data_IF_928708659143
#
_entry.id   IF_928708659143
#
_cell.length_a   1.000
_cell.length_b   1.000
_cell.length_c   1.000
_cell.angle_alpha   90.00
_cell.angle_beta   90.00
_cell.angle_gamma   90.00
#
_symmetry.space_group_name_H-M   'P 1'
#
loop_
_entity.id
_entity.type
_entity.pdbx_description
1 polymer ?
#
# COMPACT_ATOMS: atom_id res chain seq x y z
N UNK A 1 4.07 -19.19 4.11
CA UNK A 1 5.64 -19.55 4.40
C UNK A 1 6.23 -18.30 3.94
N UNK A 2 7.27 -17.89 5.11
CA UNK A 2 8.22 -16.64 5.16
C UNK A 2 9.48 -17.26 5.77
N UNK A 3 10.64 -16.77 5.17
CA UNK A 3 12.18 -17.48 5.83
C UNK A 3 13.27 -17.50 4.37
N UNK A 4 14.47 -17.49 4.74
CA UNK A 4 15.25 -17.67 3.95
C UNK A 4 15.80 -19.11 3.22
N UNK A 5 15.04 -19.47 2.40
CA UNK A 5 14.82 -20.52 1.78
C UNK A 5 16.42 -21.11 1.19
N UNK A 6 17.01 -20.30 0.93
CA UNK A 6 18.08 -20.89 0.44
C UNK A 6 19.08 -21.25 1.74
N UNK A 7 19.29 -20.82 2.85
CA UNK A 7 19.50 -20.82 4.23
C UNK A 7 19.19 -22.30 4.96
N UNK A 8 18.04 -23.04 4.48
CA UNK A 8 16.94 -24.36 4.98
C UNK A 8 16.74 -23.91 6.11
N UNK A 9 15.99 -22.75 6.35
CA UNK A 9 15.34 -21.93 7.15
C UNK A 9 14.28 -20.93 6.51
N UNK A 10 13.00 -22.16 6.80
CA UNK A 10 11.41 -21.98 6.52
C UNK A 10 10.38 -21.60 7.46
N UNK A 11 9.92 -21.12 7.53
CA UNK A 11 8.88 -20.85 9.03
C UNK A 11 7.36 -20.50 7.60
N UNK A 12 6.91 -21.57 8.48
CA UNK A 12 5.48 -21.89 7.54
C UNK A 12 4.41 -21.61 8.94
N UNK A 13 3.81 -20.89 8.48
CA UNK A 13 2.31 -20.42 9.32
C UNK A 13 1.10 -21.21 8.87
N UNK A 14 0.66 -22.11 9.61
CA UNK A 14 -0.64 -23.37 9.37
C UNK A 14 -1.51 -22.44 10.12
N UNK A 15 -2.29 -22.46 9.39
CA UNK A 15 -3.93 -21.75 10.22
C UNK A 15 -4.69 -23.31 10.61
N UNK A 16 -5.21 -23.07 12.01
CA UNK A 16 -6.14 -24.43 13.06
C UNK A 16 -7.43 -23.33 13.50
N UNK A 17 -8.57 -24.37 13.10
CA UNK A 17 -9.23 -23.91 14.17
C UNK A 17 -9.32 -23.79 15.31
N UNK A 18 -9.00 -22.72 16.25
CA UNK A 18 -8.89 -23.14 17.82
C UNK A 18 -10.36 -22.67 18.73
N UNK A 19 -11.30 -21.99 17.86
CA UNK A 19 -12.28 -22.13 18.26
C UNK A 19 -13.81 -22.98 18.33
N UNK A 20 -13.17 -24.27 17.69
CA UNK A 20 -14.36 -25.74 18.22
C UNK A 20 -13.58 -26.30 18.56
N UNK A 21 -14.33 -27.57 19.24
CA UNK A 21 -14.02 -28.81 20.05
C UNK A 21 -12.77 -29.71 18.98
N UNK A 22 -13.44 -29.97 17.54
CA UNK A 22 -12.88 -30.64 16.92
C UNK A 22 -11.68 -29.91 15.90
N UNK A 23 -11.56 -29.15 15.87
CA UNK A 23 -10.34 -28.18 15.28
C UNK A 23 -9.40 -27.89 16.19
N UNK A 24 -9.79 -28.04 17.81
CA UNK A 24 -8.32 -28.19 18.83
C UNK A 24 -7.43 -29.60 18.87
N UNK A 25 -8.51 -30.52 18.80
CA UNK A 25 -8.49 -31.92 18.86
C UNK A 25 -7.16 -32.20 17.49
N UNK A 26 -7.63 -31.66 16.51
CA UNK A 26 -7.14 -31.92 15.21
C UNK A 26 -5.37 -30.95 14.95
N UNK A 27 -5.65 -29.50 15.71
CA UNK A 27 -4.42 -29.50 15.99
C UNK A 27 -3.76 -30.10 17.21
N UNK A 28 -3.92 -30.29 17.91
CA UNK A 28 -3.25 -31.43 19.05
C UNK A 28 -2.63 -32.35 18.50
N UNK A 29 -3.65 -33.15 17.53
CA UNK A 29 -2.94 -34.23 16.85
C UNK A 29 -1.93 -34.04 15.97
N UNK A 30 -2.25 -32.69 14.80
CA UNK A 30 -0.55 -32.32 14.06
C UNK A 30 0.05 -32.33 15.07
N UNK A 31 0.28 -31.66 16.11
CA UNK A 31 1.48 -31.11 16.58
C UNK A 31 2.00 -32.48 17.51
N UNK A 32 1.72 -33.37 17.46
CA UNK A 32 1.74 -34.36 17.84
C UNK A 32 2.71 -35.37 16.82
N UNK A 33 2.03 -35.70 16.01
CA UNK A 33 2.41 -36.25 14.80
C UNK A 33 4.11 -35.67 14.33
N UNK A 34 3.58 -34.37 14.15
CA UNK A 34 4.81 -33.15 13.90
C UNK A 34 6.14 -33.69 14.61
N UNK A 35 6.08 -33.35 16.21
CA UNK A 35 6.68 -33.58 17.04
C UNK A 35 7.59 -35.18 17.13
N UNK A 36 6.65 -36.17 16.25
CA UNK A 36 7.07 -37.47 16.50
C UNK A 36 7.82 -37.53 15.37
N UNK A 37 7.65 -37.12 14.41
CA UNK A 37 8.30 -36.72 12.81
C UNK A 37 9.37 -35.92 12.62
N UNK A 38 9.78 -35.02 13.62
CA UNK A 38 10.72 -34.22 13.56
C UNK A 38 12.08 -34.94 14.79
N UNK A 39 11.34 -35.56 15.81
CA UNK A 39 12.30 -36.49 16.45
C UNK A 39 12.78 -37.82 15.93
N UNK A 40 12.26 -38.93 15.18
CA UNK A 40 12.52 -39.63 14.16
C UNK A 40 13.61 -39.58 13.29
N UNK A 41 13.80 -37.93 12.55
CA UNK A 41 14.87 -37.60 11.60
C UNK A 41 16.16 -36.86 12.89
N UNK A 42 15.83 -37.17 14.12
CA UNK A 42 16.88 -36.07 14.61
C UNK A 42 17.06 -34.95 14.82
N UNK A 43 15.66 -34.29 14.89
CA UNK A 43 15.37 -32.82 14.64
C UNK A 43 15.24 -32.18 15.80
N UNK A 44 15.61 -31.31 16.32
CA UNK A 44 14.78 -30.62 17.43
C UNK A 44 13.21 -29.75 17.64
N UNK A 45 12.77 -29.82 18.43
CA UNK A 45 11.48 -28.97 18.46
C UNK A 45 12.03 -27.61 19.18
N UNK A 46 13.10 -27.51 19.98
CA UNK A 46 13.92 -26.63 20.75
C UNK A 46 14.09 -25.42 19.23
N UNK A 47 14.07 -23.74 19.75
CA UNK A 47 14.34 -23.10 19.36
C UNK A 47 15.28 -21.89 19.70
N UNK A 48 16.05 -20.81 19.13
CA UNK A 48 16.70 -19.84 19.51
C UNK A 48 15.96 -18.94 20.45
N UNK A 49 14.95 -19.12 20.64
CA UNK A 49 14.39 -18.23 21.40
C UNK A 49 13.66 -18.88 22.71
N UNK A 50 14.14 -19.92 22.58
CA UNK A 50 13.35 -20.96 23.52
C UNK A 50 11.90 -21.42 23.69
N UNK A 51 11.64 -22.67 24.16
CA UNK A 51 10.41 -24.15 24.07
C UNK A 51 8.90 -22.66 24.53
N UNK A 52 9.11 -22.00 25.16
CA UNK A 52 7.71 -21.54 25.43
C UNK A 52 7.09 -22.45 26.08
N UNK A 53 5.51 -22.05 26.18
CA UNK A 53 4.21 -23.10 26.62
C UNK A 53 3.51 -23.82 25.65
N UNK A 54 3.96 -23.36 24.41
CA UNK A 54 3.04 -23.69 23.19
C UNK A 54 3.90 -25.46 22.90
N UNK A 55 5.11 -25.23 23.21
CA UNK A 55 6.02 -26.71 22.67
C UNK A 55 6.23 -27.57 23.56
N UNK A 56 6.12 -26.78 25.21
CA UNK A 56 6.41 -27.90 26.55
C UNK A 56 5.91 -28.78 27.07
N UNK A 57 4.48 -29.16 26.42
CA UNK A 57 4.40 -30.80 26.45
C UNK A 57 4.39 -31.54 25.36
N UNK A 58 5.23 -31.34 24.51
CA UNK A 58 6.15 -31.73 23.41
C UNK A 58 7.33 -32.57 23.88
N UNK A 59 8.28 -31.23 24.57
CA UNK A 59 9.55 -31.45 24.88
C UNK A 59 9.66 -33.35 25.56
N UNK A 60 9.11 -33.55 26.31
CA UNK A 60 9.18 -35.27 26.73
C UNK A 60 9.06 -36.03 25.24
N UNK A 61 8.83 -35.96 24.40
CA UNK A 61 9.20 -37.03 23.23
C UNK A 61 10.53 -36.31 22.57
N UNK A 62 10.98 -35.84 22.73
CA UNK A 62 12.14 -35.02 21.98
C UNK A 62 13.72 -35.32 23.11
N UNK A 63 13.58 -35.30 24.17
CA UNK A 63 14.18 -35.54 25.84
C UNK A 63 14.63 -37.08 26.31
N UNK A 64 13.28 -37.38 26.29
CA UNK A 64 12.70 -38.72 26.68
C UNK A 64 12.27 -38.60 28.40
N UNK A 65 11.97 -39.69 28.86
CA UNK A 65 11.49 -39.57 30.37
C UNK A 65 12.71 -39.53 30.80
N UNK A 66 14.13 -39.61 31.50
CA UNK A 66 14.83 -39.98 31.67
C UNK A 66 16.08 -38.72 31.85
N UNK A 67 15.94 -38.03 30.51
CA UNK A 67 16.28 -36.71 30.67
C UNK A 67 15.79 -35.85 31.64
N UNK A 68 14.47 -35.41 31.16
CA UNK A 68 13.28 -34.72 32.37
C UNK A 68 13.29 -35.07 33.61
N UNK A 69 13.89 -36.03 33.95
CA UNK A 69 13.56 -36.35 35.15
C UNK A 69 15.13 -36.01 35.98
N UNK A 70 16.08 -35.88 35.17
CA UNK A 70 17.58 -35.30 35.49
C UNK A 70 17.52 -33.94 35.67
N UNK A 71 16.33 -33.02 34.99
CA UNK A 71 15.91 -31.63 34.71
C UNK A 71 14.99 -31.51 35.98
N UNK A 72 14.31 -31.94 36.30
CA UNK A 72 13.79 -32.24 37.64
C UNK A 72 14.43 -32.39 39.01
N UNK A 73 15.17 -33.04 38.65
CA UNK A 73 16.24 -33.60 40.29
C UNK A 73 17.10 -32.19 39.92
N UNK A 74 17.65 -31.78 39.22
CA UNK A 74 18.76 -30.39 38.84
C UNK A 74 17.46 -29.36 39.50
N UNK A 75 16.29 -29.26 39.02
CA UNK A 75 15.83 -27.92 39.63
C UNK A 75 15.30 -27.78 41.23
N UNK A 76 14.67 -29.35 41.40
CA UNK A 76 14.91 -29.23 43.00
C UNK A 76 16.00 -28.98 44.04
N UNK A 77 16.96 -29.11 43.48
CA UNK A 77 18.23 -28.49 44.25
C UNK A 77 17.86 -27.04 44.63
N UNK A 78 17.68 -26.56 43.29
CA UNK A 78 17.56 -24.89 43.39
C UNK A 78 16.29 -24.49 44.09
N UNK A 79 14.65 -24.96 43.38
CA UNK A 79 13.38 -24.17 43.97
C UNK A 79 13.32 -25.53 44.60
N UNK A 80 13.45 -26.45 45.20
CA UNK A 80 12.34 -27.33 46.37
C UNK A 80 10.45 -27.53 46.38
N UNK A 81 10.60 -25.95 46.75
CA UNK A 81 9.21 -25.43 46.79
C UNK A 81 8.91 -25.05 45.30
N UNK A 82 9.39 -25.30 44.43
CA UNK A 82 8.86 -24.81 42.89
C UNK A 82 7.83 -23.82 42.66
N UNK A 83 8.51 -22.35 43.00
CA UNK A 83 8.14 -21.36 43.00
C UNK A 83 8.77 -20.16 42.45
N UNK A 84 9.59 -20.95 41.17
CA UNK A 84 10.73 -19.84 40.10
C UNK A 84 10.18 -20.70 38.93
N UNK A 85 9.14 -20.48 38.00
CA UNK A 85 8.67 -20.58 36.87
C UNK A 85 7.98 -21.72 36.66
N UNK A 86 6.63 -21.75 37.34
CA UNK A 86 6.04 -23.04 37.49
C UNK A 86 5.25 -23.82 36.56
N UNK A 87 5.37 -24.67 36.07
CA UNK A 87 4.76 -25.33 34.43
C UNK A 87 5.93 -24.85 33.57
N UNK A 88 7.06 -24.29 33.74
CA UNK A 88 8.14 -24.26 32.18
C UNK A 88 8.78 -25.06 32.09
N UNK A 89 9.17 -25.85 30.73
CA UNK A 89 9.88 -26.71 30.53
C UNK A 89 9.75 -28.13 31.77
N UNK A 90 9.47 -27.91 32.50
CA UNK A 90 9.10 -29.25 33.53
C UNK A 90 7.78 -29.29 34.33
N UNK A 91 7.14 -30.47 34.13
CA UNK A 91 5.33 -30.60 34.19
C UNK A 91 4.65 -29.05 33.25
N UNK A 92 4.46 -29.09 32.29
CA UNK A 92 3.37 -27.71 31.67
C UNK A 92 2.54 -28.32 31.42
N UNK A 93 1.49 -27.29 31.46
CA UNK A 93 0.37 -27.52 30.74
C UNK A 93 -0.12 -27.93 29.98
N UNK A 94 -1.30 -28.73 29.48
CA UNK A 94 -1.66 -28.93 28.38
C UNK A 94 -1.44 -28.07 27.24
N UNK A 95 -0.90 -28.34 25.96
CA UNK A 95 -0.92 -27.84 24.52
C UNK A 95 -2.06 -27.46 24.21
N UNK A 96 -2.96 -27.73 24.97
CA UNK A 96 -5.10 -27.09 24.57
C UNK A 96 -5.48 -26.62 25.29
N UNK A 97 -4.62 -26.28 26.42
CA UNK A 97 -4.84 -25.47 27.90
C UNK A 97 -4.57 -24.10 27.18
N UNK A 98 -5.32 -23.25 28.32
CA UNK A 98 -4.98 -21.55 28.39
C UNK A 98 -5.01 -21.07 26.51
N UNK A 99 -5.93 -21.48 25.60
CA UNK A 99 -5.49 -21.19 24.90
C UNK A 99 -6.30 -19.64 24.64
N UNK A 100 -5.80 -18.88 23.92
CA UNK A 100 -6.41 -17.65 23.64
C UNK A 100 -7.97 -17.62 23.15
N UNK A 101 -7.92 -18.79 22.28
CA UNK A 101 -9.09 -18.76 21.67
C UNK A 101 -9.84 -19.85 22.28
N UNK A 102 -11.56 -20.28 22.27
CA UNK A 102 -11.79 -21.30 22.90
C UNK A 102 -13.35 -21.95 22.66
N UNK A 103 -13.64 -22.69 22.51
CA UNK A 103 -15.11 -23.18 22.39
C UNK A 103 -16.23 -22.05 23.08
N UNK A 104 -15.69 -21.72 24.38
CA UNK A 104 -16.35 -21.09 25.42
C UNK A 104 -16.15 -19.89 25.25
N UNK A 105 -14.98 -19.24 24.36
CA UNK A 105 -15.03 -17.64 24.05
C UNK A 105 -15.88 -17.13 22.86
N UNK A 106 -16.95 -16.72 23.46
CA UNK A 106 -17.90 -15.94 22.63
C UNK A 106 -16.67 -14.69 22.04
N UNK A 107 -15.98 -14.84 21.26
CA UNK A 107 -16.06 -13.48 19.73
C UNK A 107 -17.34 -12.73 20.05
N UNK A 108 -16.88 -11.77 21.10
CA UNK A 108 -18.09 -10.25 20.54
C UNK A 108 -17.31 -9.90 19.12
N UNK A 109 -18.36 -10.27 18.06
CA UNK A 109 -17.23 -8.85 16.89
C UNK A 109 -18.22 -7.72 17.36
N UNK A 110 -17.14 -6.61 17.78
CA UNK A 110 -18.03 -5.32 17.56
C UNK A 110 -18.19 -4.44 16.60
N UNK A 111 -19.42 -3.98 16.42
CA UNK A 111 -19.79 -3.32 15.38
C UNK A 111 -18.62 -2.55 15.23
N UNK A 112 -17.85 -2.55 14.27
CA UNK A 112 -16.64 -2.00 14.40
C UNK A 112 -17.29 -0.98 12.98
N UNK A 113 -17.37 0.39 12.82
CA UNK A 113 -17.40 1.76 12.61
C UNK A 113 -15.91 1.61 11.46
N UNK A 114 -15.25 1.09 11.96
CA UNK A 114 -13.61 1.36 11.45
C UNK A 114 -12.69 0.10 11.04
N UNK A 115 -12.74 -0.10 9.69
CA UNK A 115 -12.07 -0.88 8.75
C UNK A 115 -11.62 -0.56 7.97
N UNK A 116 -10.17 0.09 8.49
CA UNK A 116 -9.00 0.88 8.12
C UNK A 116 -7.75 0.16 6.77
N UNK A 117 -8.65 0.00 5.93
CA UNK A 117 -7.61 -0.55 4.53
C UNK A 117 -7.67 0.54 3.22
N UNK A 118 -8.68 1.59 3.19
CA UNK A 118 -9.76 1.95 2.17
C UNK A 118 -10.07 3.19 2.63
N UNK A 119 -9.04 4.09 2.02
CA UNK A 119 -10.08 6.23 2.58
C UNK A 119 -9.65 6.90 1.40
N UNK A 120 -8.88 6.99 0.19
CA UNK A 120 -8.61 7.76 -0.98
C UNK A 120 -8.80 9.14 -1.30
N UNK A 121 -9.06 10.14 0.11
CA UNK A 121 -7.81 11.31 0.30
C UNK A 121 -7.82 11.57 1.72
N UNK A 122 -7.34 12.78 2.37
CA UNK A 122 -7.03 13.09 3.85
C UNK A 122 -8.54 13.78 3.24
N UNK A 123 -9.08 15.12 2.23
CA UNK A 123 -10.67 15.71 2.07
C UNK A 123 -11.64 14.64 1.80
N UNK A 124 -11.36 13.52 1.43
CA UNK A 124 -12.15 12.51 1.21
C UNK A 124 -12.71 11.86 2.27
N UNK A 125 -11.34 11.31 2.90
CA UNK A 125 -11.81 10.99 4.41
C UNK A 125 -12.30 11.84 5.42
N UNK A 126 -11.87 13.07 5.48
CA UNK A 126 -12.52 14.18 6.17
C UNK A 126 -14.03 14.46 5.79
N UNK A 127 -14.66 14.49 4.69
CA UNK A 127 -15.71 14.39 4.02
C UNK A 127 -16.66 13.42 4.50
N UNK A 128 -16.30 12.39 3.89
CA UNK A 128 -16.87 11.29 4.55
C UNK A 128 -17.34 10.55 5.99
N UNK A 129 -16.13 11.66 7.08
CA UNK A 129 -16.62 11.35 8.12
C UNK A 129 -17.20 12.56 9.14
N UNK A 130 -17.63 13.51 7.71
CA UNK A 130 -18.48 14.71 8.59
C UNK A 130 -19.76 13.99 9.24
N UNK A 131 -20.67 14.47 10.37
CA UNK A 131 -21.60 14.56 10.64
C UNK A 131 -22.66 15.03 10.18
N UNK A 132 -22.49 15.95 9.02
CA UNK A 132 -23.22 15.99 7.94
C UNK A 132 -23.36 15.05 6.92
N UNK A 133 -24.64 14.51 6.88
CA UNK A 133 -24.85 13.13 5.99
C UNK A 133 -24.19 13.71 4.60
N UNK A 134 -24.88 15.03 3.84
CA UNK A 134 -24.49 15.32 2.84
C UNK A 134 -22.86 15.28 2.20
N UNK A 135 -22.34 15.60 3.14
CA UNK A 135 -21.15 15.61 2.88
C UNK A 135 -19.98 14.34 3.11
N UNK A 136 -20.86 13.39 4.07
CA UNK A 136 -20.29 12.36 4.70
C UNK A 136 -20.50 11.09 3.08
N UNK A 137 -21.58 11.64 2.29
CA UNK A 137 -22.19 10.76 1.17
C UNK A 137 -21.86 10.98 -0.02
N UNK A 138 -20.76 12.62 0.29
CA UNK A 138 -20.11 12.57 -1.05
C UNK A 138 -18.67 12.02 -0.89
N UNK A 139 -18.62 12.61 0.42
CA UNK A 139 -16.94 11.67 0.40
C UNK A 139 -17.01 10.11 0.03
N UNK A 140 -18.17 9.90 0.63
CA UNK A 140 -17.90 7.93 0.51
C UNK A 140 -18.36 8.11 -1.32
N UNK A 141 -19.17 8.74 -1.91
CA UNK A 141 -19.20 8.25 -3.20
C UNK A 141 -18.11 8.80 -4.05
N UNK A 142 -17.18 9.64 -3.80
CA UNK A 142 -16.18 9.72 -4.11
C UNK A 142 -15.00 8.79 -4.14
N UNK A 143 -14.81 8.17 -3.40
CA UNK A 143 -13.89 7.16 -2.57
C UNK A 143 -13.93 5.34 -3.15
N UNK A 144 -15.42 5.53 -3.29
CA UNK A 144 -15.64 4.36 -4.42
C UNK A 144 -15.60 4.55 -6.18
N UNK A 145 -15.96 5.55 -6.27
CA UNK A 145 -15.52 6.29 -7.75
C UNK A 145 -14.20 5.92 -7.92
N UNK A 146 -13.19 6.53 -6.63
CA UNK A 146 -11.83 6.87 -7.11
C UNK A 146 -11.28 5.16 -7.15
N UNK A 147 -12.16 3.90 -6.82
CA UNK A 147 -11.85 2.59 -6.49
C UNK A 147 -11.82 2.21 -7.22
N UNK A 148 -13.73 1.70 -8.11
CA UNK A 148 -14.01 1.65 -9.04
C UNK A 148 -13.49 1.31 -10.30
N UNK A 149 -13.17 2.62 -10.67
CA UNK A 149 -13.14 2.95 -12.22
C UNK A 149 -11.60 2.66 -12.45
N UNK A 150 -11.02 2.01 -13.60
CA UNK A 150 -9.89 1.65 -13.62
C UNK A 150 -9.27 3.06 -14.15
N UNK A 151 -7.96 3.19 -13.75
CA UNK A 151 -7.29 4.76 -13.69
C UNK A 151 -7.14 5.00 -15.13
N UNK A 152 -6.77 4.32 -16.28
CA UNK A 152 -6.94 4.88 -17.59
C UNK A 152 -8.56 5.76 -18.05
N UNK A 153 -9.67 5.16 -16.99
CA UNK A 153 -11.10 5.70 -17.60
C UNK A 153 -10.94 6.99 -16.96
N UNK A 154 -10.01 6.61 -15.81
CA UNK A 154 -10.52 7.86 -14.46
C UNK A 154 -9.90 9.07 -14.78
N UNK A 155 -8.86 9.09 -15.38
CA UNK A 155 -8.15 10.49 -16.09
C UNK A 155 -8.64 10.71 -17.18
N UNK A 156 -8.62 9.90 -18.33
CA UNK A 156 -9.26 10.14 -19.47
C UNK A 156 -10.79 11.10 -19.24
N UNK A 157 -11.72 10.40 -18.62
CA UNK A 157 -12.81 11.32 -18.15
C UNK A 157 -12.99 12.53 -17.18
N UNK A 158 -11.58 12.22 -16.30
CA UNK A 158 -11.76 13.95 -15.59
C UNK A 158 -11.14 15.24 -16.08
N UNK A 159 -10.08 14.86 -17.64
CA UNK A 159 -9.71 15.58 -18.12
C UNK A 159 -11.08 16.37 -19.08
N UNK A 160 -11.42 15.40 -19.55
CA UNK A 160 -12.53 15.72 -20.89
C UNK A 160 -13.86 16.41 -19.50
N UNK A 161 -14.27 15.75 -18.69
CA UNK A 161 -15.44 16.18 -17.80
C UNK A 161 -15.02 17.95 -16.83
N UNK A 162 -13.64 18.18 -16.78
CA UNK A 162 -13.13 19.14 -16.47
C UNK A 162 -13.00 20.54 -17.36
N UNK A 163 -12.78 19.86 -18.56
CA UNK A 163 -12.73 20.76 -20.26
C UNK A 163 -13.91 21.38 -20.56
N UNK A 164 -14.84 20.10 -20.25
CA UNK A 164 -16.57 20.58 -20.48
C UNK A 164 -16.72 21.13 -19.30
N UNK A 165 -16.44 21.47 -18.44
CA UNK A 165 -16.88 22.14 -17.14
C UNK A 165 -16.56 23.65 -17.26
N UNK A 166 -15.33 23.62 -18.07
CA UNK A 166 -14.91 24.93 -18.18
C UNK A 166 -15.75 25.71 -19.30
N UNK A 167 -15.91 25.22 -20.04
CA UNK A 167 -16.66 25.94 -21.34
C UNK A 167 -18.27 25.92 -20.96
N UNK A 168 -19.04 25.35 -20.41
CA UNK A 168 -20.01 25.07 -19.99
C UNK A 168 -20.61 26.24 -18.45
N UNK A 169 -19.34 26.30 -18.05
CA UNK A 169 -19.32 27.80 -16.96
C UNK A 169 -19.37 29.09 -18.24
N UNK A 170 -18.15 28.70 -18.97
CA UNK A 170 -18.03 30.09 -19.54
C UNK A 170 -19.01 30.22 -21.11
N UNK A 171 -19.74 29.02 -20.98
CA UNK A 171 -20.65 29.25 -22.33
C UNK A 171 -21.85 30.36 -21.40
N UNK A 172 -22.19 30.08 -20.50
CA UNK A 172 -23.41 30.48 -19.22
C UNK A 172 -22.94 31.86 -18.96
N UNK A 173 -22.18 32.26 -19.09
CA UNK A 173 -21.52 33.42 -18.88
C UNK A 173 -21.61 34.63 -19.87
N UNK A 174 -20.88 34.22 -21.04
CA UNK A 174 -20.53 34.31 -22.50
C UNK A 174 -21.81 34.43 -23.56
N UNK A 175 -22.60 33.79 -23.47
CA UNK A 175 -23.45 33.36 -24.30
C UNK A 175 -24.80 33.07 -23.65
N UNK A 176 -25.54 34.17 -22.56
CA UNK A 176 -26.70 33.94 -22.02
C UNK A 176 -27.99 33.72 -22.82
N UNK A 177 -28.13 34.41 -24.29
CA UNK A 177 -29.22 34.14 -24.95
C UNK A 177 -29.42 33.06 -26.31
N UNK A 178 -28.16 32.45 -25.67
CA UNK A 178 -28.24 30.55 -26.33
C UNK A 178 -29.09 29.88 -26.23
N UNK A 179 -30.24 29.45 -27.21
CA UNK A 179 -31.43 28.39 -27.13
C UNK A 179 -31.22 27.19 -27.18
N UNK A 180 -30.36 26.91 -28.20
CA UNK A 180 -29.73 25.54 -28.60
C UNK A 180 -30.01 24.34 -27.05
N UNK A 181 -29.90 23.69 -27.19
CA UNK A 181 -29.45 22.40 -26.12
C UNK A 181 -27.82 22.56 -26.67
N UNK A 182 -26.90 22.28 -25.07
CA UNK A 182 -26.05 22.48 -25.19
C UNK A 182 -25.28 20.74 -25.47
N UNK A 183 -26.20 19.90 -24.65
CA UNK A 183 -26.41 18.13 -25.14
C UNK A 183 -27.03 18.16 -25.89
N UNK A 184 -26.11 17.58 -27.61
CA UNK A 184 -27.43 17.00 -28.53
C UNK A 184 -26.85 15.54 -28.56
N UNK A 185 -27.15 14.92 -27.93
CA UNK A 185 -26.58 13.32 -28.32
C UNK A 185 -25.35 12.62 -27.31
N UNK A 186 -24.61 12.31 -28.35
CA UNK A 186 -23.03 12.51 -27.96
C UNK A 186 -22.30 13.69 -28.16
N UNK A 187 -23.12 15.09 -28.65
CA UNK A 187 -22.15 15.93 -29.20
C UNK A 187 -22.50 16.93 -27.81
N UNK A 188 -20.74 17.41 -27.53
CA UNK A 188 -21.23 18.55 -26.56
C UNK A 188 -21.03 20.19 -27.27
N UNK A 189 -22.14 20.84 -27.36
CA UNK A 189 -21.81 22.15 -28.19
C UNK A 189 -22.17 23.46 -27.48
N UNK A 190 -21.20 24.02 -27.49
CA UNK A 190 -20.52 25.68 -26.43
C UNK A 190 -20.73 26.35 -28.09
N UNK A 191 -21.08 27.86 -27.63
CA UNK A 191 -21.13 28.72 -28.79
C UNK A 191 -19.87 28.93 -28.54
N UNK A 192 -19.26 29.76 -30.01
CA UNK A 192 -17.84 29.56 -30.59
C UNK A 192 -17.21 30.36 -29.90
N UNK A 193 -17.70 31.63 -29.30
CA UNK A 193 -16.78 32.22 -28.37
C UNK A 193 -16.73 31.58 -27.02
N UNK A 194 -17.40 30.75 -26.51
CA UNK A 194 -16.85 30.28 -24.90
C UNK A 194 -16.19 29.19 -25.44
N UNK A 195 -15.85 28.16 -26.18
CA UNK A 195 -14.98 27.20 -26.48
C UNK A 195 -13.00 28.22 -25.83
N UNK A 196 -12.76 26.89 -25.23
CA UNK A 196 -11.40 26.99 -24.53
C UNK A 196 -10.05 26.61 -25.17
N UNK A 197 -9.04 26.93 -25.83
CA UNK A 197 -9.35 28.19 -26.45
C UNK A 197 -9.86 28.27 -27.87
N UNK A 198 -10.24 29.66 -27.97
CA UNK A 198 -11.03 30.02 -29.45
C UNK A 198 -10.32 29.33 -30.55
N UNK A 199 -11.53 28.52 -31.36
CA UNK A 199 -10.76 28.21 -32.98
C UNK A 199 -10.20 29.00 -33.38
N UNK A 200 -9.82 30.32 -33.49
CA UNK A 200 -8.74 31.00 -34.01
C UNK A 200 -7.53 31.14 -33.29
N UNK A 201 -7.44 30.87 -32.04
CA UNK A 201 -6.47 30.79 -31.30
C UNK A 201 -5.37 30.18 -32.18
N UNK A 202 -3.61 30.93 -32.25
CA UNK A 202 -2.56 29.94 -32.58
C UNK A 202 -2.15 28.83 -31.64
N UNK A 203 -1.62 27.95 -32.92
CA UNK A 203 -1.49 26.28 -32.23
C UNK A 203 -1.20 26.12 -31.01
N UNK A 204 0.15 26.67 -30.67
CA UNK A 204 0.65 27.00 -29.01
C UNK A 204 -0.04 26.49 -28.22
N UNK A 205 -1.39 28.02 -28.57
CA UNK A 205 -2.23 28.30 -27.05
C UNK A 205 -3.07 26.61 -27.09
N UNK A 206 -3.41 26.03 -28.11
CA UNK A 206 -4.14 24.71 -27.78
C UNK A 206 -3.40 23.99 -26.94
N UNK A 207 -1.86 23.61 -27.46
CA UNK A 207 -1.15 23.15 -26.90
C UNK A 207 -0.81 23.21 -25.48
N UNK A 208 -0.81 24.40 -24.91
CA UNK A 208 -0.25 25.00 -23.53
C UNK A 208 -1.51 24.59 -22.61
N UNK A 209 -2.57 24.69 -23.37
CA UNK A 209 -3.99 24.67 -22.79
C UNK A 209 -4.34 23.14 -22.27
N UNK A 210 -4.19 22.46 -23.00
CA UNK A 210 -4.13 20.91 -23.38
C UNK A 210 -3.08 20.24 -22.25
N UNK A 211 -2.02 20.58 -22.22
CA UNK A 211 -0.98 20.10 -21.24
C UNK A 211 -1.21 21.02 -19.70
N UNK A 212 -1.53 22.38 -19.72
CA UNK A 212 -1.97 22.58 -18.60
C UNK A 212 -3.25 22.31 -18.00
N UNK A 213 -4.12 22.05 -18.62
CA UNK A 213 -5.53 21.36 -18.04
C UNK A 213 -5.30 19.73 -17.45
N UNK A 214 -4.42 19.04 -18.40
CA UNK A 214 -3.53 17.88 -18.05
C UNK A 214 -3.01 17.69 -16.91
N UNK A 215 -1.90 18.66 -16.70
CA UNK A 215 -0.98 19.00 -15.41
C UNK A 215 -1.82 19.30 -14.53
N UNK A 216 -2.99 20.02 -14.12
CA UNK A 216 -3.69 20.30 -13.21
C UNK A 216 -4.54 19.22 -13.08
N UNK A 217 -5.17 18.59 -13.53
CA UNK A 217 -5.87 17.01 -13.59
C UNK A 217 -5.19 16.09 -12.53
N UNK A 218 -4.32 15.29 -13.40
CA UNK A 218 -3.19 14.92 -12.39
C UNK A 218 -2.68 15.13 -11.10
N UNK A 219 -2.14 16.62 -11.02
CA UNK A 219 -2.04 17.53 -9.85
C UNK A 219 -3.10 17.40 -8.59
N UNK A 220 -4.44 17.20 -8.98
CA UNK A 220 -5.70 17.43 -8.14
C UNK A 220 -5.73 15.69 -7.54
N UNK A 221 -6.01 15.13 -8.78
CA UNK A 221 -5.50 13.41 -8.49
C UNK A 221 -4.85 12.70 -7.68
N UNK A 222 -3.51 12.73 -8.61
CA UNK A 222 -1.99 12.57 -7.63
C UNK A 222 -2.10 13.30 -6.49
N UNK A 223 -2.48 14.36 -6.41
CA UNK A 223 -2.38 15.08 -5.06
C UNK A 223 -3.19 14.47 -3.64
N UNK A 224 -4.54 14.20 -4.25
CA UNK A 224 -5.16 13.14 -2.97
C UNK A 224 -4.85 11.95 -2.76
N UNK A 225 -4.49 10.85 -3.44
CA UNK A 225 -3.44 10.03 -3.61
C UNK A 225 -2.35 9.96 -2.94
N UNK A 226 -1.60 11.27 -2.95
CA UNK A 226 -0.51 11.54 -1.87
C UNK A 226 -0.42 11.78 -0.40
N UNK A 227 -1.99 12.63 -0.10
CA UNK A 227 -2.41 12.83 0.92
C UNK A 227 -3.24 11.81 1.91
N UNK A 228 -3.06 10.88 1.20
CA UNK A 228 -3.54 9.69 1.77
C UNK A 228 -2.64 8.78 2.53
N UNK A 229 -1.69 8.84 1.49
CA UNK A 229 -0.82 7.98 1.51
C UNK A 229 0.42 8.87 3.30
N UNK A 230 0.55 9.87 2.69
CA UNK A 230 1.40 10.74 4.02
C UNK A 230 0.03 10.59 5.22
N UNK A 231 -1.15 10.89 5.47
CA UNK A 231 -1.97 10.73 6.21
C UNK A 231 -2.01 9.22 7.23
N UNK A 232 -2.05 8.45 6.19
CA UNK A 232 -2.04 7.11 6.38
C UNK A 232 -0.72 6.93 7.36
N UNK A 233 0.54 7.36 6.85
CA UNK A 233 1.46 7.68 7.22
C UNK A 233 1.75 7.94 8.95
N UNK A 234 1.44 8.81 8.56
CA UNK A 234 1.01 10.16 10.12
C UNK A 234 0.61 9.68 11.02
N UNK A 235 -0.51 8.47 10.86
CA UNK A 235 -1.49 7.40 11.71
C UNK A 235 -0.46 6.37 11.94
N UNK A 236 0.69 5.71 11.15
CA UNK A 236 1.08 4.59 11.62
C UNK A 236 2.36 4.77 12.35
N UNK A 237 3.12 6.10 12.55
CA UNK A 237 3.74 6.53 13.54
C UNK A 237 3.30 6.12 14.89
N UNK A 238 3.85 5.79 15.82
CA UNK A 238 3.33 4.98 17.38
C UNK A 238 3.21 6.54 18.09
N UNK A 239 1.85 6.16 18.60
CA UNK A 239 1.37 7.01 19.70
C UNK A 239 1.97 7.33 20.82
N UNK A 240 2.51 6.32 21.74
CA UNK A 240 3.23 6.42 22.99
C UNK A 240 4.60 6.52 22.70
N UNK A 241 5.25 7.10 21.32
CA UNK A 241 6.08 8.28 21.03
C UNK A 241 5.70 9.60 21.48
N UNK A 242 4.66 9.91 20.75
CA UNK A 242 4.40 11.29 20.60
C UNK A 242 3.92 11.81 22.18
N UNK A 243 3.16 10.68 22.83
CA UNK A 243 2.58 10.84 24.10
C UNK A 243 3.53 11.20 25.01
N UNK A 244 4.73 10.34 24.85
CA UNK A 244 5.98 10.30 25.76
C UNK A 244 6.51 12.09 25.51
N UNK A 245 6.83 12.17 24.68
CA UNK A 245 7.09 13.74 24.02
C UNK A 245 6.00 14.78 24.54
N UNK A 246 4.85 14.33 24.45
CA UNK A 246 4.04 15.55 25.24
C UNK A 246 4.81 15.50 26.81
N UNK A 247 4.95 14.71 27.01
CA UNK A 247 4.96 14.16 29.16
C UNK A 247 6.71 14.70 29.11
N UNK A 248 7.19 14.88 28.17
CA UNK A 248 8.99 15.37 28.50
C UNK A 248 8.20 17.22 27.86
N UNK A 249 7.32 17.67 28.05
CA UNK A 249 6.99 19.59 28.12
C UNK A 249 7.21 19.81 26.47
N UNK A 250 7.41 18.96 25.29
CA UNK A 250 7.38 19.37 24.31
C UNK A 250 6.55 20.04 23.64
N UNK A 251 6.61 20.46 22.95
CA UNK A 251 4.87 21.56 22.36
C UNK A 251 4.32 20.67 21.11
N UNK A 252 3.28 21.15 20.52
CA UNK A 252 2.68 20.41 19.44
C UNK A 252 3.33 20.34 18.39
N UNK A 253 4.11 21.47 18.11
CA UNK A 253 4.85 22.08 17.28
C UNK A 253 6.00 21.67 17.11
N UNK A 254 7.02 21.08 18.02
CA UNK A 254 8.21 20.69 18.25
C UNK A 254 8.03 18.89 18.13
N UNK A 255 6.94 18.56 18.41
CA UNK A 255 6.64 17.14 18.07
C UNK A 255 6.09 16.94 16.89
N UNK A 256 5.57 17.70 15.83
CA UNK A 256 5.36 17.34 14.95
C UNK A 256 6.61 17.44 14.24
N UNK A 257 7.11 18.31 14.17
CA UNK A 257 8.35 18.60 13.62
C UNK A 257 9.51 17.87 13.69
N UNK A 258 10.09 17.80 15.12
CA UNK A 258 11.01 16.91 15.31
C UNK A 258 10.73 15.24 15.62
N UNK A 259 9.30 14.91 15.75
CA UNK A 259 9.42 13.83 15.98
C UNK A 259 8.19 12.51 14.99
N UNK A 260 7.22 13.29 14.46
CA UNK A 260 6.03 13.01 13.71
C UNK A 260 6.37 12.93 12.37
N UNK A 261 6.91 13.90 11.92
CA UNK A 261 7.31 14.30 10.17
C UNK A 261 8.60 13.63 10.04
N UNK A 262 9.35 13.34 10.83
CA UNK A 262 10.34 12.72 10.24
C UNK A 262 10.22 11.05 10.06
N UNK A 263 9.52 10.73 11.38
CA UNK A 263 9.62 9.28 11.21
C UNK A 263 7.91 8.94 10.13
N UNK A 264 7.13 9.60 9.83
CA UNK A 264 6.05 9.36 8.67
C UNK A 264 6.75 9.25 7.74
N UNK A 265 7.53 9.50 7.13
CA UNK A 265 8.94 9.36 5.56
C UNK A 265 8.85 8.25 5.70
N UNK A 266 9.40 7.47 6.77
CA UNK A 266 9.50 5.95 6.48
C UNK A 266 8.41 5.20 6.54
N UNK A 267 7.25 5.36 6.75
CA UNK A 267 5.99 4.76 6.45
C UNK A 267 5.23 5.23 4.86
N UNK A 268 5.68 6.34 4.45
CA UNK A 268 4.91 6.91 3.43
C UNK A 268 5.78 6.58 2.12
N UNK A 269 6.86 6.60 2.06
CA UNK A 269 8.12 6.08 1.24
C UNK A 269 7.42 5.24 -0.17
N UNK A 270 7.03 4.06 0.52
CA UNK A 270 7.04 3.01 0.09
C UNK A 270 5.52 2.96 -0.83
N UNK A 271 4.53 3.87 -0.21
CA UNK A 271 3.22 4.36 -0.70
C UNK A 271 3.34 5.60 -1.87
N UNK A 272 4.35 6.35 -1.66
CA UNK A 272 4.32 7.12 -2.74
C UNK A 272 5.53 6.80 -3.75
N UNK A 273 6.32 6.03 -3.38
CA UNK A 273 6.99 5.15 -4.79
C UNK A 273 6.00 4.35 -5.35
N UNK A 274 5.08 3.48 -4.89
CA UNK A 274 3.95 3.08 -5.87
C UNK A 274 2.90 4.31 -6.61
N UNK A 275 2.71 5.41 -5.89
CA UNK A 275 2.16 6.79 -6.60
C UNK A 275 3.01 6.77 -7.82
N UNK A 276 4.55 7.00 -7.64
CA UNK A 276 5.37 7.24 -8.79
C UNK A 276 5.29 6.21 -9.82
N UNK A 277 5.25 4.86 -9.64
CA UNK A 277 5.30 4.31 -10.29
C UNK A 277 3.93 4.25 -11.53
N UNK A 278 2.98 4.31 -10.67
CA UNK A 278 1.33 4.60 -11.46
C UNK A 278 1.37 6.12 -12.46
N UNK A 279 2.32 7.05 -12.00
CA UNK A 279 2.42 8.24 -12.36
C UNK A 279 2.97 7.84 -13.87
N UNK A 280 4.29 7.94 -13.96
CA UNK A 280 4.72 7.07 -14.74
C UNK A 280 4.56 5.92 -16.07
N UNK A 281 3.61 5.16 -15.78
CA UNK A 281 2.34 4.47 -16.61
C UNK A 281 1.46 5.04 -16.95
N UNK A 282 0.73 6.12 -16.50
CA UNK A 282 -0.41 6.91 -16.83
C UNK A 282 -0.17 8.18 -17.46
N UNK A 283 1.11 8.75 -17.63
CA UNK A 283 1.26 10.31 -18.36
C UNK A 283 1.67 9.63 -19.69
N UNK A 284 1.82 8.49 -20.52
CA UNK A 284 1.54 8.69 -22.19
C UNK A 284 0.54 8.20 -22.53
N UNK A 285 -0.96 7.91 -21.55
CA UNK A 285 -2.13 7.93 -22.00
C UNK A 285 -2.79 9.02 -22.17
N UNK A 286 -2.01 10.50 -22.05
CA UNK A 286 -2.15 11.76 -22.13
C UNK A 286 -2.06 12.13 -24.09
N UNK A 287 -1.60 11.08 -24.99
CA UNK A 287 -1.66 11.14 -25.85
C UNK A 287 -2.79 10.80 -26.70
N UNK A 288 -3.76 10.06 -26.00
CA UNK A 288 -5.16 10.06 -26.37
C UNK A 288 -6.34 11.00 -26.21
N UNK A 289 -5.74 12.22 -25.82
CA UNK A 289 -6.25 13.19 -25.43
C UNK A 289 -5.78 14.44 -26.90
N UNK A 290 -4.89 13.86 -27.08
CA UNK A 290 -4.78 14.85 -28.26
C UNK A 290 -3.37 16.10 -27.84
N UNK A 291 -2.55 15.20 -26.71
CA UNK A 291 -1.26 16.00 -25.78
C UNK A 291 -0.69 15.18 -26.66
N UNK A 292 1.03 16.10 -27.42
CA UNK A 292 1.55 15.89 -28.46
C UNK A 292 2.77 15.33 -26.92
N UNK A 293 2.50 14.47 -26.61
CA UNK A 293 3.53 13.70 -25.52
C UNK A 293 4.71 12.75 -26.25
N UNK A 294 5.59 11.46 -25.26
CA UNK A 294 7.07 11.10 -26.56
C UNK A 294 6.07 9.94 -27.00
N UNK A 295 4.76 9.27 -26.67
CA UNK A 295 4.38 8.14 -27.86
C UNK A 295 4.02 8.90 -28.58
N UNK A 296 3.09 10.23 -28.82
CA UNK A 296 2.56 10.67 -29.71
C UNK A 296 3.91 11.30 -31.06
N UNK A 297 4.94 11.60 -30.39
CA UNK A 297 6.10 11.68 -31.20
C UNK A 297 6.60 10.37 -31.44
N UNK A 298 6.35 8.99 -31.19
CA UNK A 298 7.40 7.95 -31.57
C UNK A 298 5.90 7.31 -32.48
N UNK A 299 4.59 7.46 -32.90
CA UNK A 299 3.63 7.33 -33.56
C UNK A 299 4.17 8.09 -34.95
N UNK A 300 4.45 9.33 -34.70
CA UNK A 300 4.32 10.59 -35.78
C UNK A 300 5.17 10.27 -36.52
N UNK A 301 6.30 10.48 -35.66
CA UNK A 301 8.00 10.15 -36.86
C UNK A 301 7.97 8.74 -37.12
N UNK A 302 7.45 7.82 -36.23
CA UNK A 302 7.64 6.36 -37.09
C UNK A 302 6.64 5.91 -37.96
N UNK A 303 5.80 6.69 -38.35
CA UNK A 303 4.95 6.37 -39.39
C UNK A 303 5.68 6.89 -40.48
N UNK A 304 5.05 5.78 -41.94
CA UNK A 304 5.55 6.06 -42.79
C UNK A 304 5.81 7.51 -43.40
N UNK A 305 6.88 8.31 -43.66
CA UNK A 305 6.78 9.44 -44.07
C UNK A 305 7.06 9.27 -46.04
N UNK A 306 6.21 9.80 -46.69
CA UNK A 306 5.89 10.00 -48.06
C UNK A 306 7.05 11.10 -48.56
N UNK A 307 7.06 11.02 -49.33
CA UNK A 307 8.18 12.09 -50.48
C UNK A 307 8.15 14.00 -50.39
N UNK A 308 7.31 14.36 -49.15
CA UNK A 308 7.12 15.40 -48.19
C UNK A 308 8.09 15.71 -47.37
N UNK A 309 9.14 14.62 -47.07
CA UNK A 309 9.96 14.80 -46.10
C UNK A 309 11.17 14.64 -46.12
N UNK A 310 12.08 15.54 -45.66
CA UNK A 310 13.80 15.25 -46.41
C UNK A 310 14.38 13.79 -45.89
N UNK A 311 13.81 13.04 -45.16
CA UNK A 311 14.00 11.75 -44.56
C UNK A 311 12.98 10.74 -44.95
N UNK A 312 12.73 9.94 -46.67
CA UNK A 312 11.78 9.40 -46.72
C UNK A 312 11.92 7.60 -45.64
N UNK A 313 11.70 7.32 -45.01
CA UNK A 313 11.44 6.09 -44.58
C UNK A 313 9.98 4.66 -44.44
N UNK A 314 10.25 3.50 -44.09
CA UNK A 314 8.49 2.69 -44.39
C UNK A 314 8.20 2.92 -43.01
N UNK A 315 7.24 2.23 -42.45
CA UNK A 315 6.66 2.35 -41.28
C UNK A 315 7.51 1.69 -40.07
N UNK A 316 8.20 2.27 -39.85
CA UNK A 316 9.16 1.90 -38.18
C UNK A 316 8.58 2.42 -36.78
N UNK A 317 7.49 2.28 -36.86
CA UNK A 317 6.54 2.60 -35.71
C UNK A 317 7.24 1.54 -34.39
N UNK A 318 7.03 0.45 -35.12
CA UNK A 318 7.85 -0.88 -33.98
C UNK A 318 9.20 -0.06 -33.42
N UNK A 319 10.07 0.05 -34.27
CA UNK A 319 11.55 0.46 -33.44
C UNK A 319 11.50 1.92 -32.61
N UNK A 320 10.24 2.57 -32.80
CA UNK A 320 10.19 3.98 -32.23
C UNK A 320 9.44 3.49 -30.96
N UNK A 321 8.56 2.25 -30.80
CA UNK A 321 8.03 1.79 -29.90
C UNK A 321 8.78 0.72 -29.03
N UNK A 322 9.72 -0.24 -29.67
CA UNK A 322 10.64 -0.42 -28.60
C UNK A 322 11.59 0.18 -27.98
N UNK A 323 12.17 1.16 -28.65
CA UNK A 323 12.92 2.14 -28.07
C UNK A 323 12.05 2.98 -26.62
N UNK A 324 11.11 3.13 -26.85
CA UNK A 324 9.97 3.76 -25.98
C UNK A 324 10.02 2.79 -24.57
N UNK A 325 9.70 1.73 -25.18
CA UNK A 325 9.64 0.42 -23.89
C UNK A 325 10.38 0.04 -23.17
N UNK A 326 12.19 -0.25 -23.91
CA UNK A 326 13.60 0.35 -23.20
C UNK A 326 13.36 1.41 -22.24
N UNK A 327 13.12 2.65 -22.92
CA UNK A 327 13.30 3.95 -22.44
C UNK A 327 12.31 4.08 -20.82
N UNK A 328 11.00 3.48 -20.77
CA UNK A 328 10.57 3.20 -19.98
C UNK A 328 10.56 2.27 -18.63
N UNK A 329 11.19 0.92 -19.40
CA UNK A 329 11.39 0.01 -18.24
C UNK A 329 12.87 0.36 -17.84
N UNK A 330 13.78 1.20 -18.16
CA UNK A 330 14.78 1.72 -17.51
C UNK A 330 14.61 2.76 -16.66
N UNK A 331 14.20 3.88 -17.56
CA UNK A 331 13.29 4.92 -16.14
C UNK A 331 12.50 4.39 -14.95
N UNK A 332 11.82 3.49 -14.91
CA UNK A 332 11.03 2.32 -14.29
C UNK A 332 12.46 1.62 -13.17
N UNK A 333 13.12 1.11 -13.50
CA UNK A 333 14.22 0.47 -13.10
C UNK A 333 15.17 1.63 -12.26
N UNK A 334 15.85 2.67 -12.69
CA UNK A 334 16.74 3.62 -12.17
C UNK A 334 15.47 4.35 -11.22
N UNK A 335 14.26 4.40 -11.08
CA UNK A 335 13.50 5.00 -10.29
C UNK A 335 13.42 4.00 -9.42
N UNK A 336 13.33 2.63 -9.18
CA UNK A 336 13.23 1.82 -8.23
C UNK A 336 14.70 1.55 -7.27
N UNK A 337 15.19 1.75 -8.29
CA UNK A 337 16.81 1.58 -7.54
C UNK A 337 17.12 3.50 -6.54
N UNK A 338 16.36 4.30 -7.13
CA UNK A 338 17.03 5.26 -6.52
C UNK A 338 15.84 5.46 -4.98
N UNK A 339 14.94 5.26 -5.49
CA UNK A 339 13.44 5.09 -4.16
C UNK A 339 13.77 3.78 -3.33
N UNK A 340 14.35 3.03 -4.19
CA UNK A 340 15.23 1.92 -2.38
C UNK A 340 15.95 2.20 -1.83
N UNK A 341 17.55 2.67 -2.87
CA UNK A 341 18.12 3.83 -1.36
C UNK A 341 18.03 4.86 -0.78
N UNK A 342 17.12 5.44 -1.03
CA UNK A 342 16.68 6.72 -0.33
C UNK A 342 16.00 6.21 0.76
N UNK A 343 14.75 5.07 0.81
CA UNK A 343 14.50 4.04 1.84
C UNK A 343 15.09 3.60 2.64
N UNK A 344 16.40 2.71 2.05
CA UNK A 344 17.31 2.06 2.65
C UNK A 344 18.00 3.14 4.04
N UNK A 345 18.48 4.72 3.08
CA UNK A 345 19.26 5.47 3.89
C UNK A 345 18.05 6.00 4.84
N UNK A 346 16.78 6.45 4.79
CA UNK A 346 16.03 6.59 5.60
C UNK A 346 15.51 5.87 6.85
N UNK A 347 15.73 4.38 6.91
CA UNK A 347 15.44 3.53 7.60
C UNK A 347 16.93 3.26 8.61
N UNK A 348 17.96 4.30 8.27
CA UNK A 348 19.33 3.96 9.00
C UNK A 348 19.01 4.34 10.61
N UNK A 349 19.40 3.83 11.40
CA UNK A 349 19.57 4.02 12.75
C UNK A 349 18.03 4.13 13.43
N UNK A 350 17.08 3.31 12.98
CA UNK A 350 16.25 3.26 13.58
C UNK A 350 15.39 1.80 14.04
N UNK A 351 15.13 1.23 15.35
CA UNK A 351 14.61 0.49 16.18
C UNK A 351 13.43 -0.02 15.96
N UNK A 352 12.63 0.07 14.86
CA UNK A 352 11.15 -0.22 14.24
C UNK A 352 11.39 -1.57 13.93
N UNK A 353 10.46 -2.65 13.75
CA UNK A 353 10.41 -3.88 13.17
C UNK A 353 10.40 -3.65 11.62
N UNK A 354 9.72 -2.51 10.59
CA UNK A 354 10.09 -2.56 9.64
C UNK A 354 11.20 -1.96 8.86
N UNK A 355 12.26 -1.05 9.79
CA UNK A 355 13.72 -0.74 9.86
C UNK A 355 14.52 -1.84 10.03
N UNK A 356 14.22 -2.97 11.01
CA UNK A 356 14.86 -3.76 11.23
C UNK A 356 15.05 -5.20 10.61
N UNK A 357 13.92 -5.21 9.81
CA UNK A 357 13.73 -6.03 7.98
C UNK A 357 14.42 -5.34 7.21
N UNK A 358 14.37 -4.44 7.24
CA UNK A 358 14.98 -3.72 5.74
C UNK A 358 16.80 -3.07 5.91
N UNK A 359 16.93 -3.57 7.16
CA UNK A 359 18.22 -3.29 7.24
C UNK A 359 19.01 -4.63 7.38
N UNK A 360 18.38 -5.42 8.14
CA UNK A 360 18.76 -7.50 7.47
C UNK A 360 19.04 -7.73 5.94
N UNK A 361 17.99 -7.26 5.26
CA UNK A 361 17.83 -7.60 3.86
C UNK A 361 18.58 -6.87 2.92
N UNK A 362 19.58 -5.62 3.54
CA UNK A 362 20.11 -4.70 2.98
C UNK A 362 22.04 -5.29 3.26
N UNK A 363 22.44 -6.40 4.16
CA UNK A 363 23.35 -6.58 4.72
C UNK A 363 23.49 -8.09 4.19
#
# INVERSE_FOLDING_TARGET
>A
MYGHFGDGLVHCRVSFDLKHEDGIAEWSRFLSEAADLVVTYGGSLSGEHGDGQARGALLERMYGPEMLAMFRAFKAIWDPDGLMNPGKILDPYPVTSNLRLGPTVETEEPRTAFSYHKEGGFVAAAASRSPILPLSWLGKFYTAMVRGVPDIVFFLFFILVLDQAIEYLRHSVVCPDWTDPIRQGANFIVCPEARTPQSGAPQWVHETYGFALAVFTYAIVFGAFCGNVLYGAMRAVPRAQLETAEAYGMTRRQIFWRILVPQMWIYALPGLSNIWMILIKATPLLFLLGIEDIVYWARELGGSRTSAFQYPHPDWRFWYFLGLLIFYLAFTRVSEIVLARLTARLSHGQATAAGEELRKAAA
#
